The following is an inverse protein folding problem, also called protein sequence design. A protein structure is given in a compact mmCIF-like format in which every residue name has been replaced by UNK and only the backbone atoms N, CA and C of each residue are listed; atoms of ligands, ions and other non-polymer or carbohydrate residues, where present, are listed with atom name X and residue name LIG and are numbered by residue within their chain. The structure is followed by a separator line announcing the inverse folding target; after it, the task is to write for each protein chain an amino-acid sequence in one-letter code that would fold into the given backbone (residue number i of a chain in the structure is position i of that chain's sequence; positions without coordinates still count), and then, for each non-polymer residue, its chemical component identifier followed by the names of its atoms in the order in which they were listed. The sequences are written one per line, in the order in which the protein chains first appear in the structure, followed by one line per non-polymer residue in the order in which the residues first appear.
data_IF_081813313175
#
_entry.id   IF_081813313175
#
_cell.length_a   1.000
_cell.length_b   1.000
_cell.length_c   1.000
_cell.angle_alpha   90.00
_cell.angle_beta   90.00
_cell.angle_gamma   90.00
#
_symmetry.space_group_name_H-M   'P 1'
#
loop_
_entity.id
_entity.type
_entity.pdbx_description
1 polymer ?
#
# COMPACT_ATOMS: atom_id res chain seq x y z
N UNK A 1 -15.83 15.00 39.32
CA UNK A 1 -15.05 14.74 37.60
C UNK A 1 -13.87 14.97 37.16
N UNK A 2 -13.42 14.89 36.25
CA UNK A 2 -12.32 15.01 35.93
C UNK A 2 -10.69 13.57 35.48
N UNK A 3 -11.34 12.44 35.80
CA UNK A 3 -10.13 11.39 35.52
C UNK A 3 -10.39 10.73 34.29
N UNK A 4 -11.53 10.83 33.57
CA UNK A 4 -11.71 10.63 32.14
C UNK A 4 -11.37 11.71 31.16
N UNK A 5 -11.24 12.39 31.18
CA UNK A 5 -10.92 13.60 30.19
C UNK A 5 -9.10 13.55 29.39
N UNK A 6 -8.75 13.06 30.78
CA UNK A 6 -6.97 13.02 30.55
C UNK A 6 -6.51 12.18 29.97
N UNK A 7 -7.44 10.95 29.99
CA UNK A 7 -7.19 9.47 29.23
C UNK A 7 -7.67 9.64 27.78
N UNK A 8 -9.02 10.45 27.64
CA UNK A 8 -9.04 10.79 25.70
C UNK A 8 -8.54 11.67 25.33
N UNK A 9 -7.72 12.90 25.91
CA UNK A 9 -6.95 13.62 25.52
C UNK A 9 -5.50 13.02 25.11
N UNK A 10 -4.75 11.71 25.93
CA UNK A 10 -3.47 11.20 25.35
C UNK A 10 -4.21 10.03 24.19
N UNK A 11 -5.16 9.55 23.79
CA UNK A 11 -5.20 9.03 23.04
C UNK A 11 -5.54 9.41 21.67
N UNK A 12 -6.47 11.06 21.71
CA UNK A 12 -6.56 11.70 20.50
C UNK A 12 -4.92 12.36 19.98
N UNK A 13 -4.42 12.43 21.00
CA UNK A 13 -3.02 13.02 20.29
C UNK A 13 -1.89 11.87 20.25
N UNK A 14 -2.35 10.38 20.74
CA UNK A 14 -1.50 9.44 19.66
C UNK A 14 -1.99 9.10 18.09
N UNK A 15 -3.27 9.05 18.51
CA UNK A 15 -4.13 8.96 16.70
C UNK A 15 -4.00 10.38 15.76
N UNK A 16 -3.67 11.37 16.61
CA UNK A 16 -3.01 12.42 15.83
C UNK A 16 -2.08 12.03 15.02
N UNK A 17 -1.27 11.51 15.61
CA UNK A 17 0.67 11.01 15.90
C UNK A 17 0.45 10.22 14.90
N UNK A 18 -0.51 9.11 15.14
CA UNK A 18 -0.35 8.50 14.51
C UNK A 18 -0.96 8.38 12.41
N UNK A 19 -1.90 9.20 12.33
CA UNK A 19 -2.43 9.60 11.62
C UNK A 19 -1.37 10.76 10.78
N UNK A 20 -0.51 11.43 11.68
CA UNK A 20 0.67 12.28 10.91
C UNK A 20 1.92 11.70 10.52
N UNK A 21 2.14 10.75 11.37
CA UNK A 21 3.19 9.68 10.69
C UNK A 21 2.95 8.62 9.46
N UNK A 22 1.40 8.21 9.48
CA UNK A 22 0.75 7.47 7.84
C UNK A 22 0.73 9.02 6.96
N UNK A 23 1.14 9.84 7.51
CA UNK A 23 0.81 11.07 6.55
C UNK A 23 2.08 11.57 5.40
N UNK A 24 2.97 10.85 6.24
CA UNK A 24 4.54 11.35 6.29
C UNK A 24 5.22 10.55 5.09
N UNK A 25 4.83 9.88 4.59
CA UNK A 25 5.02 9.22 3.24
C UNK A 25 4.37 8.89 1.59
N UNK A 26 4.26 10.30 1.87
CA UNK A 26 2.81 10.53 0.66
C UNK A 26 4.11 10.72 -0.56
N UNK A 27 4.78 11.38 -0.18
CA UNK A 27 5.43 12.44 -1.80
C UNK A 27 7.13 12.09 -1.63
N UNK A 28 7.58 10.61 -2.11
CA UNK A 28 9.05 10.36 -2.75
C UNK A 28 8.73 10.87 -3.78
N UNK A 29 10.05 11.97 -3.91
CA UNK A 29 10.39 12.69 -5.05
C UNK A 29 10.33 11.32 -6.43
N UNK A 30 9.60 11.49 -7.60
CA UNK A 30 9.14 10.89 -8.50
C UNK A 30 8.08 9.64 -8.58
N UNK A 31 7.64 9.76 -7.76
CA UNK A 31 6.29 8.56 -7.08
C UNK A 31 4.68 9.52 -7.74
N UNK A 32 3.97 9.03 -8.28
CA UNK A 32 2.64 9.68 -8.42
C UNK A 32 1.76 8.89 -7.33
N UNK A 33 0.63 9.44 -6.98
CA UNK A 33 -0.34 9.25 -6.11
C UNK A 33 -1.01 8.67 -6.64
N UNK A 34 -1.78 7.52 -6.13
CA UNK A 34 -2.64 6.35 -6.83
C UNK A 34 -4.15 7.16 -6.97
N UNK A 35 -4.66 8.01 -6.68
CA UNK A 35 -5.56 8.55 -6.74
C UNK A 35 -5.22 9.45 -8.12
N UNK A 36 -4.23 9.86 -8.81
CA UNK A 36 -3.90 10.47 -9.80
C UNK A 36 -3.16 9.77 -11.10
N UNK A 37 -3.12 8.29 -10.74
CA UNK A 37 -3.33 7.40 -11.84
C UNK A 37 -3.47 7.31 -13.07
N UNK A 38 -2.99 7.20 -14.62
CA UNK A 38 -3.27 7.25 -15.43
C UNK A 38 -3.27 5.49 -16.40
N UNK A 39 -4.88 5.54 -16.51
CA UNK A 39 -4.55 3.92 -17.19
C UNK A 39 -4.04 3.96 -18.65
N UNK A 40 -3.20 2.63 -19.02
CA UNK A 40 -2.18 2.63 -19.31
C UNK A 40 -1.02 3.68 -19.54
N UNK A 41 -0.40 4.03 -18.67
CA UNK A 41 0.50 5.27 -18.34
C UNK A 41 1.68 4.09 -17.67
N UNK A 42 2.91 4.69 -17.76
CA UNK A 42 4.01 4.18 -16.25
C UNK A 42 3.51 4.70 -15.62
N UNK A 43 4.16 4.30 -14.34
CA UNK A 43 4.15 4.66 -13.12
C UNK A 43 4.59 4.07 -11.96
N UNK A 44 5.31 4.72 -11.21
CA UNK A 44 6.31 4.84 -9.99
C UNK A 44 5.43 4.96 -9.04
N UNK A 45 4.54 3.71 -7.61
CA UNK A 45 3.98 4.34 -6.73
C UNK A 45 4.54 3.90 -5.43
N UNK A 46 4.70 4.59 -4.12
CA UNK A 46 5.17 4.38 -3.11
C UNK A 46 4.03 3.97 -2.20
N UNK A 47 3.43 3.34 -1.05
CA UNK A 47 2.73 3.24 -0.47
C UNK A 47 2.72 1.93 0.69
N UNK A 48 1.80 1.74 1.55
CA UNK A 48 2.13 0.24 2.40
C UNK A 48 1.40 -0.34 1.93
N UNK A 49 1.81 -2.32 1.86
CA UNK A 49 0.50 -3.08 1.69
C UNK A 49 -0.35 -2.74 2.60
N UNK A 50 -1.64 -2.43 2.27
CA UNK A 50 -2.92 -3.24 3.10
C UNK A 50 -3.44 -3.78 3.28
N UNK A 51 -2.99 -4.91 2.40
CA UNK A 51 -3.71 -6.62 2.50
C UNK A 51 -3.12 -7.66 1.50
N UNK A 52 -2.54 -8.63 1.86
CA UNK A 52 -2.66 -9.65 0.89
C UNK A 52 -3.52 -10.42 0.86
N UNK A 53 -3.95 -10.90 -0.35
CA UNK A 53 -5.18 -11.85 -0.53
C UNK A 53 -4.58 -13.51 -0.73
N UNK A 54 -5.65 -13.86 0.14
CA UNK A 54 -5.26 -15.59 0.36
C UNK A 54 -6.06 -16.25 -1.38
N UNK A 55 -5.45 -16.71 -2.13
CA UNK A 55 -5.74 -17.68 -3.09
C UNK A 55 -6.34 -18.92 -3.06
N UNK A 56 -7.15 -19.54 -3.18
CA UNK A 56 -6.79 -21.22 -3.22
C UNK A 56 -5.89 -21.62 -4.12
N UNK A 57 -5.21 -23.18 -3.38
CA UNK A 57 -4.25 -23.45 -3.71
C UNK A 57 -3.99 -24.74 -5.55
N UNK A 58 -5.81 -24.53 -5.96
CA UNK A 58 -6.30 -24.95 -7.12
C UNK A 58 -6.08 -24.00 -8.14
N UNK A 59 -6.11 -23.17 -7.84
CA UNK A 59 -5.65 -21.55 -8.26
C UNK A 59 -4.50 -21.52 -9.19
N UNK A 60 -4.33 -21.08 -10.24
CA UNK A 60 -3.37 -20.73 -10.88
C UNK A 60 -2.41 -19.69 -9.71
N UNK A 61 -1.02 -19.52 -9.42
CA UNK A 61 -0.58 -19.48 -8.32
C UNK A 61 -0.03 -17.84 -8.83
N UNK A 62 -1.04 -16.91 -8.04
CA UNK A 62 -1.05 -15.05 -8.27
C UNK A 62 -0.79 -14.57 -6.58
N UNK A 63 0.37 -13.99 -6.40
CA UNK A 63 0.62 -12.85 -5.06
C UNK A 63 0.03 -11.86 -5.44
N UNK A 64 -1.65 -11.22 -5.09
CA UNK A 64 -2.13 -10.04 -5.08
C UNK A 64 -2.15 -9.27 -3.54
N UNK A 65 -1.82 -7.68 -3.76
CA UNK A 65 -1.48 -7.16 -2.91
C UNK A 65 -2.25 -6.00 -3.26
N UNK A 66 -2.45 -5.56 -1.95
CA UNK A 66 -3.62 -4.18 -2.02
C UNK A 66 -2.22 -3.05 -1.31
N UNK A 67 -1.98 -1.81 -2.33
CA UNK A 67 -1.37 -0.81 -2.08
C UNK A 67 -1.64 0.79 -1.44
N UNK A 68 -1.49 0.71 -0.47
CA UNK A 68 -2.02 1.88 -0.47
C UNK A 68 -1.12 4.01 0.17
N UNK A 69 -1.44 4.49 -0.43
CA UNK A 69 -0.54 5.72 -0.29
C UNK A 69 -1.32 7.16 0.49
N UNK A 70 -2.71 6.78 1.19
CA UNK A 70 -3.62 7.48 1.25
C UNK A 70 -4.27 8.35 0.55
N UNK A 71 -3.73 7.90 -0.91
CA UNK A 71 -5.08 8.84 -1.75
C UNK A 71 -6.09 8.12 -2.44
N UNK A 72 -5.47 6.19 -2.21
CA UNK A 72 -6.19 5.75 -2.86
C UNK A 72 -5.77 3.66 -2.85
N UNK A 73 -6.44 3.08 -3.59
CA UNK A 73 -5.63 1.36 -3.42
C UNK A 73 -5.29 1.53 -5.14
N UNK A 74 -4.24 0.45 -4.65
CA UNK A 74 -3.50 0.06 -5.88
C UNK A 74 -3.71 -1.32 -5.69
N UNK A 75 -4.16 -2.51 -6.82
CA UNK A 75 -3.97 -3.49 -6.90
C UNK A 75 -2.29 -3.85 -7.85
N UNK A 76 -1.54 -4.75 -6.71
CA UNK A 76 -0.14 -5.04 -7.23
C UNK A 76 -0.27 -6.60 -7.54
N UNK A 77 0.43 -6.97 -8.38
CA UNK A 77 -0.76 -8.85 -8.52
C UNK A 77 0.95 -9.43 -9.41
N UNK A 78 1.50 -9.99 -8.74
CA UNK A 78 2.85 -10.72 -9.15
C UNK A 78 2.37 -12.27 -9.50
N UNK A 79 2.01 -12.41 -10.72
CA UNK A 79 1.53 -13.68 -11.50
C UNK A 79 2.91 -14.97 -11.59
N UNK A 80 2.44 -16.23 -11.30
CA UNK A 80 3.23 -16.91 -10.98
C UNK A 80 3.58 -17.23 -9.65
N UNK A 81 3.56 -16.36 -9.01
CA UNK A 81 3.84 -16.67 -7.21
C UNK A 81 2.83 -16.28 -5.99
N UNK A 82 3.28 -17.70 -5.29
CA UNK A 82 2.55 -17.35 -3.74
C UNK A 82 2.96 -16.45 -3.15
N UNK A 83 4.21 -15.85 -2.76
CA UNK A 83 4.84 -15.19 -1.79
C UNK A 83 6.14 -13.86 -2.52
N UNK A 84 6.37 -13.23 -1.73
CA UNK A 84 7.33 -12.63 -1.64
C UNK A 84 8.19 -12.32 -0.85
N UNK A 85 9.24 -12.79 -0.05
CA UNK A 85 9.59 -12.68 1.16
C UNK A 85 10.16 -10.84 1.52
N UNK A 86 9.36 -10.21 2.61
CA UNK A 86 9.50 -9.42 2.97
C UNK A 86 8.05 -8.99 2.68
N UNK A 87 7.57 -9.15 1.64
CA UNK A 87 5.63 -8.19 0.95
C UNK A 87 4.91 -9.16 2.23
N UNK A 88 4.53 -8.19 3.03
CA UNK A 88 3.95 -8.42 4.29
C UNK A 88 2.64 -7.20 4.43
N UNK A 89 1.67 -7.60 5.06
CA UNK A 89 0.77 -6.39 5.52
C UNK A 89 1.31 -5.33 6.64
N UNK A 90 1.47 -3.90 6.08
CA UNK A 90 2.45 -3.27 6.95
C UNK A 90 3.55 -2.72 6.29
N UNK A 91 4.05 -3.44 5.27
CA UNK A 91 5.22 -3.51 4.38
C UNK A 91 5.66 -2.41 3.26
N UNK A 92 6.86 -1.32 3.66
CA UNK A 92 6.64 -0.29 2.72
C UNK A 92 6.89 -0.46 1.51
N UNK A 93 6.72 -0.39 0.43
CA UNK A 93 7.18 -0.87 -1.33
C UNK A 93 7.07 0.60 -2.11
N UNK A 94 8.17 0.24 -2.44
CA UNK A 94 7.89 1.32 -4.29
C UNK A 94 8.00 0.27 -5.08
N UNK A 95 7.06 0.59 -5.87
CA UNK A 95 6.56 -0.54 -7.28
C UNK A 95 6.66 -0.08 -8.77
N UNK A 96 6.82 0.30 -9.64
CA UNK A 96 7.03 0.69 -10.70
C UNK A 96 6.74 -0.20 -12.01
N UNK A 97 5.33 0.16 -13.03
CA UNK A 97 4.72 -0.78 -13.81
C UNK A 97 3.34 0.11 -14.90
N UNK A 98 2.91 -0.66 -15.49
CA UNK A 98 2.20 0.24 -16.14
C UNK A 98 0.61 -0.42 -15.91
N UNK A 99 -0.06 0.94 -15.35
CA UNK A 99 -1.26 0.93 -14.53
C UNK A 99 -2.58 0.61 -16.22
N UNK A 100 -3.20 -0.48 -14.98
CA UNK A 100 -3.98 -1.06 -16.16
C UNK A 100 -5.57 -1.05 -15.29
N UNK A 101 -6.79 -1.23 -15.55
CA UNK A 101 -7.85 -1.62 -15.63
C UNK A 101 -8.42 -2.80 -15.09
N UNK A 102 -8.25 -3.66 -13.89
CA UNK A 102 -8.70 -5.11 -13.98
C UNK A 102 -9.83 -4.96 -12.62
N UNK A 103 -10.84 -5.49 -12.84
CA UNK A 103 -11.94 -5.66 -12.31
C UNK A 103 -12.65 -4.39 -11.92
N UNK A 104 -12.48 -3.31 -12.33
CA UNK A 104 -12.57 -1.87 -11.66
C UNK A 104 -11.60 -0.99 -11.26
N UNK A 105 -10.69 -2.21 -10.85
CA UNK A 105 -9.52 -1.58 -9.60
C UNK A 105 -8.43 -1.39 -10.78
N UNK A 106 -7.85 0.23 -9.92
CA UNK A 106 -6.22 0.12 -10.96
C UNK A 106 -5.56 -1.12 -10.09
N UNK A 107 -4.40 -1.51 -11.46
CA UNK A 107 -4.14 -2.54 -11.01
C UNK A 107 -2.71 -2.54 -11.90
N UNK A 108 -1.54 -2.86 -11.24
CA UNK A 108 -0.62 -2.86 -12.26
C UNK A 108 0.36 -4.54 -11.34
N UNK A 109 0.36 -5.51 -13.19
CA UNK A 109 0.96 -6.77 -13.16
C UNK A 109 2.30 -6.82 -13.26
N UNK A 110 2.84 -7.56 -12.50
CA UNK A 110 4.27 -8.17 -12.60
C UNK A 110 5.13 -6.49 -12.74
N UNK A 111 4.98 -5.75 -11.50
CA UNK A 111 5.84 -4.68 -11.56
C UNK A 111 7.37 -5.03 -11.02
N UNK A 112 8.35 -4.16 -11.46
CA UNK A 112 9.19 -3.76 -10.53
C UNK A 112 8.87 -3.22 -9.60
N UNK A 113 9.79 -3.75 -8.51
CA UNK A 113 9.57 -3.48 -7.01
C UNK A 113 11.08 -3.26 -5.86
N UNK A 114 10.59 -2.16 -5.43
CA UNK A 114 11.58 -1.88 -4.11
C UNK A 114 11.01 -1.70 -2.94
N UNK A 115 11.89 -2.78 -1.56
CA UNK A 115 11.02 -2.79 -0.57
C UNK A 115 12.08 -1.37 0.07
N UNK A 116 11.04 -0.95 1.21
CA UNK A 116 11.53 0.45 1.97
C UNK A 116 11.75 -0.42 3.04
N UNK A 117 12.86 0.09 4.10
CA UNK A 117 12.86 -0.36 5.45
C UNK A 117 11.90 0.12 6.20
N UNK A 118 11.19 -0.61 7.06
CA UNK A 118 9.94 -0.17 8.24
C UNK A 118 10.56 0.92 8.71
N UNK A 119 10.42 2.31 9.21
CA UNK A 119 10.42 2.85 10.16
C UNK A 119 10.25 2.06 12.05
N UNK A 120 11.46 1.83 12.70
CA UNK A 120 10.77 0.97 13.98
C UNK A 120 10.59 2.01 14.82
#
# INVERSE_FOLDING_TARGET
MGLRSVLDDLAQGQSELEAKELTIECARPGCTRISDLQVRAEATVTGTVHSIAVLPAEKAPELRVELYDGTGILDVIWMGRRSIEGIRPGAYLTVTGRVTLADGRRTIFNPGYEMLPSHV
#
